data_IF_720278627894
#
_entry.id   IF_720278627894
#
_cell.length_a   1.000
_cell.length_b   1.000
_cell.length_c   1.000
_cell.angle_alpha   90.00
_cell.angle_beta   90.00
_cell.angle_gamma   90.00
#
_symmetry.space_group_name_H-M   'P 1'
#
loop_
_entity.id
_entity.type
_entity.pdbx_description
1 polymer ?
#
# COMPACT_ATOMS: atom_id res chain seq x y z
N UNK A 1 -19.11 -8.58 -24.06
CA UNK A 1 -18.37 -9.43 -23.57
C UNK A 1 -17.51 -8.85 -22.34
N UNK A 2 -17.47 -7.61 -22.51
CA UNK A 2 -16.19 -6.82 -21.25
C UNK A 2 -16.98 -7.48 -19.64
N UNK A 3 -18.14 -6.72 -19.97
CA UNK A 3 -18.93 -6.34 -18.87
C UNK A 3 -19.10 -8.41 -17.87
N UNK A 4 -19.09 -9.19 -18.64
CA UNK A 4 -18.94 -10.45 -18.56
C UNK A 4 -17.65 -10.87 -17.83
N UNK A 5 -16.74 -10.61 -18.31
CA UNK A 5 -15.35 -10.62 -17.78
C UNK A 5 -14.81 -9.60 -16.73
N UNK A 6 -15.52 -8.27 -16.74
CA UNK A 6 -15.57 -7.59 -15.62
C UNK A 6 -16.07 -8.24 -14.36
N UNK A 7 -17.30 -8.46 -14.18
CA UNK A 7 -17.83 -9.33 -13.45
C UNK A 7 -17.58 -10.68 -12.63
N UNK A 8 -16.90 -11.51 -13.97
CA UNK A 8 -15.98 -12.58 -13.19
C UNK A 8 -15.22 -12.26 -12.83
N UNK A 9 -14.04 -11.28 -12.93
CA UNK A 9 -12.80 -10.87 -11.99
C UNK A 9 -13.72 -9.94 -10.75
N UNK A 10 -14.39 -9.51 -10.66
CA UNK A 10 -15.00 -8.87 -9.31
C UNK A 10 -15.35 -10.10 -8.40
N UNK A 11 -16.04 -11.16 -8.90
CA UNK A 11 -16.42 -12.17 -8.48
C UNK A 11 -15.22 -13.39 -7.47
N UNK A 12 -13.76 -12.98 -8.67
CA UNK A 12 -13.22 -13.69 -8.49
C UNK A 12 -11.83 -13.28 -7.52
N UNK A 13 -11.54 -11.73 -7.05
CA UNK A 13 -11.15 -10.97 -6.44
C UNK A 13 -12.08 -11.20 -5.12
N UNK A 14 -13.14 -11.20 -5.16
CA UNK A 14 -13.77 -11.03 -3.34
C UNK A 14 -13.32 -12.88 -2.97
N UNK A 15 -13.68 -13.97 -3.93
CA UNK A 15 -13.45 -15.19 -3.93
C UNK A 15 -12.02 -15.25 -3.01
N UNK A 16 -10.81 -14.94 -4.08
CA UNK A 16 -9.78 -14.89 -3.27
C UNK A 16 -9.64 -13.92 -2.38
N UNK A 17 -9.86 -12.84 -2.18
CA UNK A 17 -9.75 -12.58 -0.54
C UNK A 17 -10.29 -13.30 0.40
N UNK A 18 -11.54 -13.37 -0.04
CA UNK A 18 -12.39 -14.39 1.08
C UNK A 18 -11.73 -15.79 1.65
N UNK A 19 -11.03 -15.93 0.90
CA UNK A 19 -10.22 -17.63 1.19
C UNK A 19 -9.04 -17.34 2.03
N UNK A 20 -8.17 -16.14 1.43
CA UNK A 20 -6.54 -16.21 1.76
C UNK A 20 -6.83 -15.08 2.91
N UNK A 21 -7.82 -14.04 3.24
CA UNK A 21 -7.80 -13.37 4.54
C UNK A 21 -7.05 -12.32 4.57
N UNK A 22 -6.71 -11.60 5.54
CA UNK A 22 -5.77 -10.43 5.35
C UNK A 22 -4.39 -10.57 5.22
N UNK A 23 -4.29 -11.26 4.06
CA UNK A 23 -2.39 -11.03 3.60
C UNK A 23 -2.07 -10.91 2.34
N UNK A 24 -0.87 -10.90 1.86
CA UNK A 24 -0.31 -10.61 0.76
C UNK A 24 -0.69 -10.64 -0.35
N UNK A 25 -1.05 -12.01 -0.36
CA UNK A 25 -1.18 -12.81 -1.73
C UNK A 25 -2.88 -13.28 -1.89
N UNK A 26 -3.68 -12.51 -0.87
CA UNK A 26 -4.99 -12.00 -1.05
C UNK A 26 -5.38 -10.63 -1.87
N UNK A 27 -4.38 -10.05 -1.70
CA UNK A 27 -4.38 -9.00 -3.00
C UNK A 27 -3.45 -9.85 -4.55
N UNK A 28 -3.07 -10.57 -4.82
CA UNK A 28 -2.72 -11.03 -6.09
C UNK A 28 -3.32 -11.44 -7.44
N UNK A 29 -2.93 -10.28 -8.43
CA UNK A 29 -3.64 -9.89 -9.39
C UNK A 29 -3.74 -11.64 -10.56
N UNK A 30 -2.48 -12.29 -10.45
CA UNK A 30 -2.13 -13.06 -11.28
C UNK A 30 -3.46 -14.23 -10.58
N UNK A 31 -3.47 -14.63 -8.86
CA UNK A 31 -4.54 -15.19 -8.95
C UNK A 31 -5.99 -14.74 -9.18
N UNK A 32 -6.33 -13.27 -9.36
CA UNK A 32 -7.64 -12.71 -9.62
C UNK A 32 -7.34 -13.36 -10.99
N UNK A 33 -6.58 -13.08 -12.08
CA UNK A 33 -7.12 -13.38 -13.13
C UNK A 33 -6.95 -14.93 -13.70
N UNK A 34 -5.89 -16.10 -13.00
CA UNK A 34 -6.14 -17.26 -12.98
C UNK A 34 -7.59 -17.77 -12.96
N UNK A 35 -8.40 -17.07 -11.53
CA UNK A 35 -9.53 -17.50 -11.44
C UNK A 35 -10.86 -17.28 -11.89
N UNK A 36 -10.31 -15.96 -12.42
CA UNK A 36 -11.65 -14.74 -14.06
C UNK A 36 -11.25 -16.16 -15.10
N UNK A 37 -10.35 -16.55 -15.43
CA UNK A 37 -10.47 -17.39 -16.71
C UNK A 37 -11.30 -18.65 -16.30
N UNK A 38 -10.53 -19.01 -15.15
CA UNK A 38 -11.38 -20.81 -14.75
C UNK A 38 -13.11 -20.33 -14.46
N UNK A 39 -13.48 -19.43 -13.80
CA UNK A 39 -14.88 -18.70 -13.87
C UNK A 39 -15.43 -18.36 -15.43
N UNK A 40 -14.80 -17.80 -16.66
CA UNK A 40 -15.18 -18.04 -17.93
C UNK A 40 -14.70 -19.77 -19.09
N UNK A 41 -14.98 -20.54 -18.32
CA UNK A 41 -14.82 -21.92 -18.60
C UNK A 41 -13.64 -22.34 -19.26
N UNK A 42 -12.82 -21.24 -19.24
CA UNK A 42 -11.39 -21.56 -20.36
C UNK A 42 -9.88 -22.66 -19.94
N UNK A 43 -10.12 -23.03 -18.76
CA UNK A 43 -9.61 -23.87 -17.56
C UNK A 43 -8.37 -22.59 -17.47
N UNK A 44 -6.85 -23.30 -16.74
CA UNK A 44 -6.30 -22.06 -16.09
C UNK A 44 -5.58 -21.08 -17.21
N UNK A 45 -5.07 -21.56 -18.55
CA UNK A 45 -4.57 -21.21 -19.55
C UNK A 45 -3.19 -20.04 -19.10
N UNK A 46 -2.40 -20.53 -18.62
CA UNK A 46 -1.09 -20.13 -17.71
C UNK A 46 -0.40 -19.52 -18.56
N UNK A 47 -0.37 -18.96 -20.32
CA UNK A 47 0.25 -18.19 -20.46
C UNK A 47 -0.50 -16.97 -20.56
N UNK A 48 -1.81 -16.97 -21.04
CA UNK A 48 -2.85 -16.12 -21.00
C UNK A 48 -3.18 -14.99 -19.74
N UNK A 49 -3.56 -15.75 -18.55
CA UNK A 49 -3.05 -15.83 -17.09
C UNK A 49 -1.93 -14.60 -16.58
N UNK A 50 -0.67 -15.03 -17.32
CA UNK A 50 0.70 -14.31 -16.98
C UNK A 50 0.60 -13.11 -17.85
N UNK A 51 -0.11 -12.89 -18.94
CA UNK A 51 -0.16 -11.71 -19.99
C UNK A 51 -1.03 -11.40 -19.61
N UNK A 52 -2.17 -11.37 -18.81
CA UNK A 52 -3.32 -10.40 -18.32
C UNK A 52 -2.57 -9.93 -17.05
N UNK A 53 -1.86 -10.47 -16.17
CA UNK A 53 -1.57 -9.77 -15.06
C UNK A 53 -0.51 -8.56 -15.74
N UNK A 54 0.76 -9.28 -16.26
CA UNK A 54 1.59 -7.95 -16.63
C UNK A 54 0.90 -6.92 -17.34
N UNK A 55 0.13 -7.16 -18.50
CA UNK A 55 -0.73 -6.19 -18.79
C UNK A 55 -1.32 -4.76 -17.57
N UNK A 56 -2.23 -6.23 -16.81
CA UNK A 56 -2.52 -5.42 -16.04
C UNK A 56 -1.90 -4.27 -15.38
N UNK A 57 -0.75 -4.83 -15.18
CA UNK A 57 0.29 -4.01 -13.87
C UNK A 57 0.78 -2.97 -14.80
N UNK A 58 1.13 -3.58 -16.06
CA UNK A 58 1.71 -2.19 -17.26
C UNK A 58 0.80 -0.86 -17.29
N UNK A 59 -0.45 -1.29 -17.34
CA UNK A 59 -1.77 -0.26 -17.42
C UNK A 59 -2.02 0.33 -16.21
N UNK A 60 -1.61 -0.26 -15.34
CA UNK A 60 -2.28 0.56 -13.87
C UNK A 60 -0.47 1.53 -13.74
N UNK A 61 0.38 1.37 -13.80
CA UNK A 61 1.57 2.23 -13.54
C UNK A 61 1.86 3.04 -14.28
N UNK A 62 1.40 3.08 -16.62
CA UNK A 62 1.09 4.17 -17.06
C UNK A 62 0.37 5.40 -16.76
N UNK A 63 -1.00 4.45 -15.66
CA UNK A 63 -2.01 5.56 -15.05
C UNK A 63 -2.16 5.82 -14.13
N UNK A 64 -0.99 6.11 -13.58
CA UNK A 64 -0.65 6.05 -11.95
C UNK A 64 0.11 7.19 -12.06
N UNK A 65 0.14 8.40 -11.25
CA UNK A 65 1.29 9.36 -11.07
C UNK A 65 1.27 9.61 -9.36
N UNK A 66 2.77 9.90 -8.89
CA UNK A 66 3.19 10.31 -7.51
C UNK A 66 1.91 11.37 -7.27
N UNK A 67 1.57 11.97 -6.16
CA UNK A 67 1.44 13.34 -5.47
C UNK A 67 2.00 14.20 -6.07
N UNK A 68 1.88 15.58 -6.17
CA UNK A 68 2.80 16.38 -6.78
C UNK A 68 3.79 17.30 -5.39
N UNK A 69 4.57 17.23 -5.17
CA UNK A 69 5.89 17.66 -4.23
C UNK A 69 6.53 16.12 -3.03
N UNK A 70 5.49 14.70 -2.93
CA UNK A 70 6.06 13.92 -2.82
C UNK A 70 7.43 13.53 -2.68
N UNK A 71 8.46 13.48 -3.46
CA UNK A 71 9.49 13.37 -3.80
C UNK A 71 10.77 14.40 -2.82
N UNK A 72 10.65 15.05 -3.33
CA UNK A 72 10.70 16.62 -2.73
C UNK A 72 10.96 16.96 -1.15
N UNK A 73 9.46 15.96 -0.31
CA UNK A 73 9.39 16.16 0.86
C UNK A 73 10.46 14.89 0.86
N UNK A 74 10.51 13.66 0.72
CA UNK A 74 11.84 12.47 1.21
C UNK A 74 12.71 13.39 0.79
N UNK A 75 12.88 14.46 -0.35
CA UNK A 75 14.34 14.70 -0.22
C UNK A 75 15.07 15.15 0.85
N UNK A 76 13.73 16.02 1.41
CA UNK A 76 13.68 16.64 2.93
C UNK A 76 13.85 16.23 3.55
N UNK A 77 13.69 14.82 4.25
CA UNK A 77 13.91 13.92 5.16
C UNK A 77 14.91 13.56 5.35
N UNK A 78 15.35 12.92 4.06
CA UNK A 78 16.56 12.43 4.07
C UNK A 78 18.17 13.42 4.48
N UNK A 79 17.70 14.97 4.10
CA UNK A 79 18.56 16.05 4.36
C UNK A 79 18.64 16.33 5.79
N UNK A 80 17.74 16.44 6.50
CA UNK A 80 17.70 16.70 7.98
C UNK A 80 17.90 15.49 8.50
N UNK A 81 18.41 13.97 7.77
CA UNK A 81 18.92 12.97 8.86
C UNK A 81 17.58 11.98 9.11
N UNK A 82 16.30 11.84 8.84
CA UNK A 82 15.22 11.48 9.38
C UNK A 82 15.07 10.07 8.68
N UNK A 83 15.30 9.19 9.34
CA UNK A 83 14.98 7.62 8.57
C UNK A 83 13.71 7.36 8.53
N UNK A 84 13.64 6.82 7.44
CA UNK A 84 12.28 6.60 6.62
C UNK A 84 12.03 5.19 5.94
N UNK A 85 11.10 4.62 6.45
CA UNK A 85 10.41 3.13 5.92
C UNK A 85 9.25 3.45 5.58
N UNK A 86 8.78 2.59 3.82
CA UNK A 86 7.90 2.24 3.24
C UNK A 86 6.77 0.94 4.21
N UNK A 87 5.82 1.40 4.87
CA UNK A 87 5.05 -0.12 4.96
C UNK A 87 4.24 -0.27 4.24
N UNK A 88 3.82 -1.13 3.08
CA UNK A 88 2.54 -1.39 2.12
C UNK A 88 2.16 -2.48 2.30
N UNK A 89 0.83 -2.71 2.06
CA UNK A 89 0.24 -4.04 1.33
C UNK A 89 0.19 -4.49 0.09
N UNK A 90 0.91 -5.83 0.14
CA UNK A 90 1.11 -6.17 -1.53
C UNK A 90 2.47 -7.15 -1.00
N UNK A 91 2.67 -7.52 -2.07
CA UNK A 91 3.70 -9.17 -2.26
C UNK A 91 5.08 -7.86 -2.76
N UNK A 92 6.75 -8.25 -2.36
CA UNK A 92 7.22 -7.51 -2.13
C UNK A 92 7.63 -7.60 -3.78
N UNK A 93 7.62 -8.74 -4.17
CA UNK A 93 8.10 -8.07 -6.20
C UNK A 93 7.25 -6.96 -6.83
N UNK A 94 5.77 -6.58 -6.14
CA UNK A 94 5.00 -5.81 -6.76
C UNK A 94 5.27 -4.44 -6.44
N UNK A 95 5.43 -4.25 -4.83
CA UNK A 95 6.02 -3.05 -4.22
C UNK A 95 6.69 -2.41 -4.69
N UNK A 96 8.02 -3.32 -5.00
CA UNK A 96 9.55 -3.00 -5.56
C UNK A 96 9.80 -2.25 -6.82
N UNK A 97 9.05 -3.12 -7.89
CA UNK A 97 8.41 -2.75 -8.97
C UNK A 97 8.12 -1.02 -9.45
N UNK A 98 6.72 -0.86 -8.33
CA UNK A 98 6.12 0.27 -7.96
C UNK A 98 7.35 1.30 -8.31
N UNK A 99 8.30 1.18 -6.89
CA UNK A 99 9.78 1.75 -6.00
C UNK A 99 10.33 2.13 -7.54
N UNK A 100 10.78 1.19 -8.05
CA UNK A 100 11.55 1.10 -9.15
C UNK A 100 10.55 2.39 -10.63
N UNK A 101 9.21 1.74 -10.96
CA UNK A 101 8.76 2.45 -11.52
C UNK A 101 8.54 4.49 -11.47
N UNK A 102 8.47 4.36 -9.99
CA UNK A 102 7.91 5.94 -9.80
C UNK A 102 9.78 6.72 -9.25
N UNK A 103 10.76 5.88 -9.58
CA UNK A 103 12.18 6.47 -9.34
C UNK A 103 12.13 6.59 -7.53
N UNK A 104 11.63 5.93 -6.61
CA UNK A 104 11.59 5.76 -5.02
C UNK A 104 12.36 4.72 -4.87
N UNK A 105 13.32 3.74 -5.31
CA UNK A 105 14.21 2.44 -5.04
C UNK A 105 15.25 3.03 -4.10
N UNK A 106 15.83 4.02 -4.26
CA UNK A 106 16.77 5.06 -3.58
C UNK A 106 16.24 5.80 -2.18
N UNK A 107 14.88 6.08 -2.55
CA UNK A 107 14.57 7.03 -1.40
C UNK A 107 14.22 6.37 -0.19
N UNK A 108 14.05 5.51 0.12
CA UNK A 108 13.40 4.91 1.63
C UNK A 108 14.48 4.16 2.32
N UNK A 109 14.61 4.21 3.37
CA UNK A 109 16.19 3.37 3.97
C UNK A 109 15.54 1.88 4.32
N UNK A 110 14.04 1.77 4.66
CA UNK A 110 13.50 0.56 4.53
C UNK A 110 11.75 0.48 3.99
N UNK A 111 11.95 -0.88 3.54
CA UNK A 111 10.56 -1.00 2.81
C UNK A 111 10.10 -2.61 3.66
N UNK A 112 8.97 -2.48 4.04
CA UNK A 112 7.98 -3.80 4.80
C UNK A 112 6.76 -3.79 4.17
N UNK A 113 6.97 -4.92 3.57
CA UNK A 113 5.62 -5.70 2.91
C UNK A 113 5.06 -6.46 3.50
N UNK A 114 3.74 -6.47 3.67
CA UNK A 114 2.60 -7.50 4.42
C UNK A 114 3.10 -8.94 3.54
N UNK A 115 4.10 -8.74 3.01
CA UNK A 115 4.51 -10.51 2.30
C UNK A 115 5.67 -10.93 3.62
N UNK A 116 6.43 -9.64 3.88
CA UNK A 116 7.35 -10.00 4.76
C UNK A 116 6.63 -10.11 6.29
N UNK A 117 5.67 -9.21 6.50
CA UNK A 117 5.14 -9.25 7.66
C UNK A 117 4.27 -10.50 7.92
N UNK A 118 3.89 -11.00 7.71
CA UNK A 118 2.97 -12.50 6.98
C UNK A 118 1.39 -11.84 7.41
N UNK A 119 1.19 -10.16 7.37
CA UNK A 119 -0.24 -9.71 7.87
C UNK A 119 0.03 -8.63 7.07
N UNK A 120 -1.35 -7.89 6.51
CA UNK A 120 -1.90 -6.66 5.97
C UNK A 120 -1.83 -5.72 7.19
N UNK A 121 -1.78 -4.18 7.00
CA UNK A 121 -2.60 -3.70 7.92
C UNK A 121 -4.23 -3.80 7.74
N UNK A 122 -4.68 -2.96 9.20
CA UNK A 122 -3.92 -2.32 10.52
C UNK A 122 -3.59 -3.95 11.18
N UNK A 123 -2.95 -4.90 11.57
CA UNK A 123 -2.64 -5.82 11.75
C UNK A 123 -1.31 -5.24 12.37
N UNK A 124 -1.06 -5.43 13.87
CA UNK A 124 0.51 -4.78 14.32
C UNK A 124 1.65 -5.25 13.32
N UNK A 125 2.02 -6.43 13.12
CA UNK A 125 3.37 -7.23 12.36
C UNK A 125 3.80 -6.36 11.30
N UNK A 126 3.28 -5.66 10.40
CA UNK A 126 3.68 -4.83 9.45
C UNK A 126 4.12 -3.75 9.99
N UNK A 127 3.88 -3.19 11.27
CA UNK A 127 4.32 -1.88 12.32
C UNK A 127 5.27 -2.27 12.80
N UNK A 128 5.36 -3.49 13.51
CA UNK A 128 6.54 -4.08 14.52
C UNK A 128 7.59 -4.34 13.96
N UNK A 129 7.69 -5.34 12.18
CA UNK A 129 8.66 -5.19 11.44
C UNK A 129 9.45 -3.85 11.17
N UNK A 130 8.55 -2.94 10.80
CA UNK A 130 8.93 -1.34 10.86
C UNK A 130 9.42 -1.19 11.87
N UNK A 131 9.57 -1.41 13.16
CA UNK A 131 9.86 -0.54 14.51
C UNK A 131 11.21 -1.61 14.80
N UNK A 132 11.44 -2.71 13.97
CA UNK A 132 12.55 -3.53 14.18
C UNK A 132 13.62 -2.88 13.20
N UNK A 133 13.33 -2.81 11.85
CA UNK A 133 14.13 -2.24 10.84
C UNK A 133 14.46 -0.64 11.56
N UNK A 134 13.84 0.37 11.75
CA UNK A 134 13.87 1.53 12.41
C UNK A 134 14.58 1.42 13.69
N UNK A 135 14.89 0.85 14.45
CA UNK A 135 15.07 0.69 16.02
C UNK A 135 14.83 2.22 16.58
N UNK A 136 13.59 2.98 16.40
CA UNK A 136 13.20 3.70 16.88
C UNK A 136 11.93 3.23 17.89
N UNK A 137 11.68 3.93 19.26
CA UNK A 137 10.11 3.83 19.97
C UNK A 137 9.29 4.56 19.27
N UNK A 138 7.78 3.83 18.64
CA UNK A 138 6.89 4.26 18.40
C UNK A 138 6.30 5.78 18.45
N UNK A 139 6.60 6.01 19.44
CA UNK A 139 5.77 7.53 20.23
C UNK A 139 6.87 9.17 19.12
N UNK A 140 8.13 8.33 18.79
CA UNK A 140 9.12 9.53 18.31
C UNK A 140 8.85 8.96 16.38
N UNK A 141 7.98 8.18 16.11
CA UNK A 141 7.68 8.02 14.80
C UNK A 141 6.27 8.66 14.07
N UNK A 142 6.27 9.48 12.91
CA UNK A 142 5.45 9.74 12.15
C UNK A 142 4.70 8.80 11.05
N UNK A 143 3.53 8.03 11.02
CA UNK A 143 2.88 7.22 10.25
C UNK A 143 2.34 8.18 9.15
N UNK A 144 2.70 8.41 7.77
CA UNK A 144 2.00 9.13 6.68
C UNK A 144 1.17 8.04 6.07
N UNK A 145 -0.10 8.40 5.72
CA UNK A 145 -0.76 7.66 4.94
C UNK A 145 -2.13 8.42 5.04
N UNK A 146 -2.83 7.51 4.12
CA UNK A 146 -4.15 7.96 3.36
C UNK A 146 -5.23 7.18 3.97
N UNK A 147 -4.93 5.65 4.62
CA UNK A 147 -5.98 5.07 4.60
C UNK A 147 -6.64 4.73 5.93
N UNK A 148 -7.72 5.07 6.56
CA UNK A 148 -8.31 5.47 7.88
C UNK A 148 -8.47 3.88 8.62
N UNK A 149 -8.52 3.24 8.27
CA UNK A 149 -9.17 1.55 8.46
C UNK A 149 -7.54 1.19 8.71
N UNK A 150 -6.60 1.21 7.35
CA UNK A 150 -5.53 0.70 7.52
C UNK A 150 -4.09 1.52 8.53
N UNK A 151 -3.68 2.69 7.82
CA UNK A 151 -2.95 3.51 8.31
C UNK A 151 -3.23 3.86 9.44
N UNK A 152 -4.00 4.52 9.75
CA UNK A 152 -4.55 5.28 11.37
C UNK A 152 -4.69 4.30 12.06
N UNK A 153 -5.70 3.51 11.95
CA UNK A 153 -5.71 2.46 13.27
C UNK A 153 -4.81 1.76 13.33
N UNK A 154 -3.51 1.24 12.43
CA UNK A 154 -2.67 0.74 12.72
C UNK A 154 -1.73 1.25 13.27
N UNK A 155 -1.26 2.26 13.07
CA UNK A 155 -0.10 3.72 13.65
C UNK A 155 -0.98 3.73 15.07
N UNK A 156 -2.15 4.06 15.10
CA UNK A 156 -2.62 4.08 16.73
C UNK A 156 -2.83 2.94 17.13
N UNK A 157 -2.89 1.58 17.35
CA UNK A 157 -2.41 0.67 17.84
C UNK A 157 -0.90 0.24 18.90
N UNK A 158 -0.25 0.99 17.70
CA UNK A 158 1.23 0.95 18.12
C UNK A 158 1.57 2.44 18.64
N UNK A 159 0.44 3.30 19.15
CA UNK A 159 0.89 4.91 19.82
C UNK A 159 2.08 5.80 18.58
N UNK A 160 1.72 5.78 17.32
CA UNK A 160 2.53 6.26 16.91
C UNK A 160 1.95 7.72 16.59
N UNK A 161 2.57 8.27 15.75
CA UNK A 161 1.45 10.01 15.85
C UNK A 161 0.71 9.53 14.52
N UNK A 162 -0.09 9.83 14.27
CA UNK A 162 -1.04 9.41 12.85
C UNK A 162 -0.89 11.02 12.01
N UNK A 163 -0.39 10.93 10.67
CA UNK A 163 -0.55 12.06 9.96
C UNK A 163 -1.20 11.58 8.33
N UNK A 164 -2.58 12.03 8.47
CA UNK A 164 -3.35 11.41 7.37
C UNK A 164 -3.13 12.69 6.10
N UNK A 165 -3.21 11.67 5.00
CA UNK A 165 -3.06 12.58 3.95
C UNK A 165 -4.28 12.73 3.02
N UNK A 166 -5.03 13.58 2.80
CA UNK A 166 -6.46 14.17 2.13
C UNK A 166 -6.75 13.92 0.74
N UNK A 167 -7.19 13.50 0.08
CA UNK A 167 -7.57 13.84 -1.64
C UNK A 167 -8.80 13.11 -1.39
N UNK A 168 -9.25 13.33 -2.83
CA UNK A 168 -10.37 13.08 -3.67
C UNK A 168 -11.28 11.18 -2.69
N UNK A 169 -11.91 11.52 -2.57
CA UNK A 169 -12.61 9.89 -2.08
C UNK A 169 -12.19 9.47 -0.99
N UNK A 170 -11.25 9.96 0.55
CA UNK A 170 -10.50 9.56 1.04
C UNK A 170 -11.42 10.05 2.52
N UNK A 171 -11.42 9.60 3.16
CA UNK A 171 -12.82 9.62 4.81
C UNK A 171 -11.64 10.38 5.92
N UNK A 172 -12.25 10.72 6.71
CA UNK A 172 -11.57 11.01 8.50
C UNK A 172 -12.12 10.61 9.21
N UNK A 173 -11.97 9.76 10.27
CA UNK A 173 -12.27 9.69 10.85
C UNK A 173 -12.03 10.45 12.44
N UNK A 174 -12.80 10.92 12.96
CA UNK A 174 -12.99 11.94 14.06
C UNK A 174 -12.44 11.54 15.13
N UNK A 175 -13.18 9.98 15.71
CA UNK A 175 -12.37 9.51 17.22
C UNK A 175 -12.25 7.92 17.13
N UNK A 176 -11.20 7.63 17.95
CA UNK A 176 -10.90 6.69 18.22
C UNK A 176 -9.39 6.72 17.95
N UNK A 177 -8.96 5.38 17.30
CA UNK A 177 -7.64 4.63 16.85
C UNK A 177 -7.69 5.08 15.61
N UNK A 178 -8.37 5.50 15.01
CA UNK A 178 -8.11 5.96 13.11
C UNK A 178 -8.12 7.07 13.26
N UNK A 179 -8.13 8.31 14.66
CA UNK A 179 -8.50 9.56 14.37
C UNK A 179 -7.12 10.07 14.26
N UNK A 180 -6.69 11.06 13.28
CA UNK A 180 -5.46 11.47 13.18
C UNK A 180 -5.21 12.57 13.84
N UNK A 181 -3.72 13.03 14.33
CA UNK A 181 -3.56 13.49 14.99
C UNK A 181 -3.04 15.01 14.06
N UNK A 182 -2.90 14.51 12.73
CA UNK A 182 -2.62 15.74 11.76
C UNK A 182 -3.16 15.48 10.42
N UNK A 183 -3.43 16.80 9.59
CA UNK A 183 -4.61 16.09 8.30
C UNK A 183 -3.28 17.67 7.64
N UNK A 184 -3.23 16.91 6.18
CA UNK A 184 -2.40 17.60 5.54
C UNK A 184 -3.01 17.33 3.90
N UNK A 185 -3.05 18.46 2.73
CA UNK A 185 -3.46 18.34 1.73
C UNK A 185 -2.68 17.97 0.34
N UNK A 186 -1.54 19.21 0.80
CA UNK A 186 -0.19 19.36 -0.06
C UNK A 186 1.24 18.85 0.87
N UNK A 187 2.12 17.94 0.40
CA UNK A 187 3.45 17.67 0.92
C UNK A 187 4.44 19.01 1.48
N UNK A 188 4.16 20.16 0.85
CA UNK A 188 4.61 21.69 0.75
C UNK A 188 4.05 21.65 2.11
N UNK A 189 2.85 21.09 2.69
CA UNK A 189 2.42 21.90 4.18
C UNK A 189 3.05 21.03 5.30
N UNK A 190 3.69 20.11 5.13
CA UNK A 190 4.72 19.41 6.11
C UNK A 190 5.63 19.70 6.17
N UNK A 191 6.88 20.39 5.38
CA UNK A 191 7.65 21.36 5.46
C UNK A 191 8.07 22.39 6.55
N UNK A 192 6.90 22.99 6.56
CA UNK A 192 7.26 23.79 8.30
C UNK A 192 7.37 22.99 9.60
N UNK A 193 7.15 21.67 9.44
CA UNK A 193 7.57 20.90 10.77
C UNK A 193 8.97 20.61 10.72
N UNK A 194 10.16 21.01 9.57
CA UNK A 194 11.57 20.37 9.39
C UNK A 194 12.27 21.66 9.37
#
# INVERSE_FOLDING_TARGET
>A
KKEVFRSAFDKSRQEIKARLGNVASSHSRLLYMQKTIEKLELGTRILTTLDLEQTYWRTFLNNSKLFPGVIDFIHLLKSKGIVTANITDLTAQIQFRKLVYFGLDELFDFVVTSEEAGKDKPDKKPFEVALEKLQIKPDNIWMIGDNPDSDMTGAGRMGMVKIQKIHDGVKVIKTGLAKPDFIFRNYQDLNSFF
#
